data_IF_472134633534
#
_entry.id   IF_472134633534
#
_cell.length_a   1.000
_cell.length_b   1.000
_cell.length_c   1.000
_cell.angle_alpha   90.00
_cell.angle_beta   90.00
_cell.angle_gamma   90.00
#
_symmetry.space_group_name_H-M   'P 1'
#
loop_
_entity.id
_entity.type
_entity.pdbx_description
1 polymer ?
#
# COMPACT_ATOMS: atom_id res chain seq x y z
N UNK A 1 -13.96 -4.08 -30.14
CA UNK A 1 -12.80 -4.23 -29.06
C UNK A 1 -13.68 -3.45 -28.11
N UNK A 2 -13.37 -3.88 -27.00
CA UNK A 2 -14.02 -3.65 -25.54
C UNK A 2 -13.08 -2.43 -25.49
N UNK A 3 -13.73 -1.13 -25.30
CA UNK A 3 -12.80 -0.32 -24.47
C UNK A 3 -12.05 -0.38 -23.30
N UNK A 4 -11.17 -0.69 -23.28
CA UNK A 4 -10.78 -0.60 -21.91
C UNK A 4 -9.99 0.80 -21.48
N UNK A 5 -10.99 1.32 -20.51
CA UNK A 5 -10.17 2.79 -20.37
C UNK A 5 -8.72 3.15 -19.73
N UNK A 6 -8.13 4.43 -20.09
CA UNK A 6 -6.62 3.92 -19.56
C UNK A 6 -6.52 4.36 -18.04
N UNK A 7 -6.15 4.42 -17.38
CA UNK A 7 -5.78 4.50 -15.77
C UNK A 7 -4.50 4.89 -15.54
N UNK A 8 -4.56 6.03 -14.77
CA UNK A 8 -3.11 6.90 -14.06
C UNK A 8 -3.47 6.40 -12.61
N UNK A 9 -2.40 5.90 -12.36
CA UNK A 9 -2.21 5.54 -10.52
C UNK A 9 -0.99 6.05 -10.41
N UNK A 10 -1.25 6.89 -9.29
CA UNK A 10 -0.23 8.10 -8.67
C UNK A 10 0.29 7.10 -7.31
N UNK A 11 1.38 6.10 -7.30
CA UNK A 11 2.01 5.65 -6.05
C UNK A 11 2.98 6.50 -4.88
N UNK A 12 2.35 7.50 -4.21
CA UNK A 12 2.83 7.82 -3.29
C UNK A 12 2.82 7.60 -2.17
N UNK A 13 4.14 7.64 -1.38
CA UNK A 13 4.36 7.46 -0.32
C UNK A 13 3.45 7.20 1.01
N UNK A 14 2.86 8.26 1.22
CA UNK A 14 1.62 8.33 1.98
C UNK A 14 0.38 7.93 1.55
N UNK A 15 -0.05 8.92 0.01
CA UNK A 15 -1.07 8.44 -0.18
C UNK A 15 -1.19 7.91 -1.22
N UNK A 16 -2.18 7.85 -2.21
CA UNK A 16 -2.01 7.41 -3.60
C UNK A 16 -3.40 7.50 -4.17
N UNK A 17 -3.49 8.09 -5.33
CA UNK A 17 -4.68 8.49 -6.37
C UNK A 17 -4.67 7.51 -7.26
N UNK A 18 -5.96 7.45 -7.91
CA UNK A 18 -5.96 7.09 -9.20
C UNK A 18 -7.20 7.70 -10.06
N UNK A 19 -6.95 7.59 -11.33
CA UNK A 19 -7.99 8.40 -12.34
C UNK A 19 -8.00 7.90 -13.73
N UNK A 20 -8.85 7.77 -14.37
CA UNK A 20 -9.39 7.35 -15.58
C UNK A 20 -9.69 8.49 -16.35
N UNK A 21 -9.03 8.68 -17.66
CA UNK A 21 -9.32 9.19 -19.03
C UNK A 21 -10.52 9.06 -19.66
N UNK A 22 -11.68 9.50 -19.67
CA UNK A 22 -13.21 8.89 -20.20
C UNK A 22 -13.96 10.28 -20.58
N UNK A 23 -14.55 9.96 -21.56
CA UNK A 23 -15.27 11.56 -22.36
C UNK A 23 -14.43 12.31 -22.17
N UNK A 24 -13.15 12.38 -23.01
CA UNK A 24 -12.78 13.29 -23.56
C UNK A 24 -11.71 14.22 -21.87
N UNK A 25 -11.61 13.65 -20.59
CA UNK A 25 -11.58 14.19 -19.68
C UNK A 25 -11.45 13.31 -18.24
N UNK A 26 -9.78 13.74 -17.35
CA UNK A 26 -9.36 12.85 -16.71
C UNK A 26 -10.17 13.22 -15.28
N UNK A 27 -11.09 12.04 -14.56
CA UNK A 27 -11.64 11.98 -13.66
C UNK A 27 -11.15 11.06 -12.48
N UNK A 28 -10.77 11.89 -11.55
CA UNK A 28 -10.44 11.43 -9.92
C UNK A 28 -11.47 10.19 -9.19
N UNK A 29 -10.96 8.86 -9.10
CA UNK A 29 -11.82 8.57 -8.97
C UNK A 29 -11.81 8.41 -7.07
N UNK A 30 -13.12 8.77 -6.50
CA UNK A 30 -13.56 8.58 -4.93
C UNK A 30 -13.43 7.34 -4.49
N UNK A 31 -12.35 7.00 -3.29
CA UNK A 31 -12.34 5.82 -2.52
C UNK A 31 -13.52 5.53 -2.08
N UNK A 32 -13.79 4.22 -1.02
CA UNK A 32 -15.59 3.56 -0.41
C UNK A 32 -15.47 4.55 0.26
N UNK A 33 -14.77 6.04 1.17
CA UNK A 33 -14.86 6.71 1.89
C UNK A 33 -15.28 8.08 1.36
N UNK A 34 -15.82 7.73 -0.44
CA UNK A 34 -15.76 9.32 -1.31
C UNK A 34 -14.44 10.14 -1.24
N UNK A 35 -13.03 9.70 -0.43
CA UNK A 35 -11.96 10.39 -0.84
C UNK A 35 -11.54 10.07 -1.67
N UNK A 36 -10.97 11.19 -2.58
CA UNK A 36 -9.94 11.56 -3.53
C UNK A 36 -8.81 11.12 -3.42
N UNK A 37 -8.22 10.92 -2.91
CA UNK A 37 -6.84 9.98 -2.43
C UNK A 37 -7.39 8.88 -1.10
N UNK A 38 -6.36 7.58 -1.07
CA UNK A 38 -6.15 6.93 -0.09
C UNK A 38 -4.39 6.87 0.67
N UNK A 39 -4.61 6.46 1.56
CA UNK A 39 -3.60 6.29 2.13
C UNK A 39 -2.72 5.13 1.49
N UNK A 40 -1.52 5.12 1.65
CA UNK A 40 -0.79 4.03 1.05
C UNK A 40 -0.39 3.12 2.03
N UNK A 41 -1.71 2.63 3.05
CA UNK A 41 -1.36 1.66 4.53
C UNK A 41 -2.02 0.20 4.02
N UNK A 42 -1.87 -0.45 4.91
CA UNK A 42 -1.86 -1.89 4.97
C UNK A 42 -1.73 -2.17 6.18
N UNK A 43 -3.14 -2.76 6.94
CA UNK A 43 -2.47 -3.50 8.02
C UNK A 43 -3.25 -4.71 7.96
N UNK A 44 -2.44 -5.84 8.77
CA UNK A 44 -2.82 -6.95 8.62
C UNK A 44 -3.79 -7.46 10.28
N UNK A 45 -4.42 -7.88 10.06
CA UNK A 45 -5.25 -8.40 11.20
C UNK A 45 -5.65 -10.45 11.30
N UNK A 46 -6.26 -10.94 12.61
CA UNK A 46 -6.06 -12.19 12.34
C UNK A 46 -7.11 -13.12 11.45
N UNK A 47 -8.39 -11.32 10.97
CA UNK A 47 -9.54 -11.94 10.34
C UNK A 47 -9.07 -11.58 9.07
N UNK A 48 -8.33 -10.57 8.63
CA UNK A 48 -8.05 -9.76 7.10
C UNK A 48 -7.23 -8.97 6.82
N UNK A 49 -7.13 -8.28 5.61
CA UNK A 49 -6.24 -7.41 5.10
C UNK A 49 -7.36 -6.54 5.27
N UNK A 50 -6.92 -4.95 5.56
CA UNK A 50 -7.20 -3.83 5.55
C UNK A 50 -6.35 -2.93 5.06
N UNK A 51 -6.86 -1.88 4.12
CA UNK A 51 -5.79 -0.96 3.12
C UNK A 51 -6.50 -0.29 2.50
N UNK A 52 -5.76 1.33 2.45
CA UNK A 52 -6.07 2.82 3.08
C UNK A 52 -6.52 2.98 4.03
N UNK A 53 -7.56 3.83 4.07
CA UNK A 53 -8.69 4.28 5.54
C UNK A 53 -8.92 3.24 6.37
N UNK A 54 -9.33 2.43 5.98
CA UNK A 54 -9.46 1.34 7.19
C UNK A 54 -8.10 0.98 7.83
N UNK A 55 -6.96 0.82 7.11
CA UNK A 55 -5.93 0.33 7.46
C UNK A 55 -5.02 1.39 8.60
N UNK A 56 -5.40 2.91 7.94
CA UNK A 56 -4.61 3.92 8.61
C UNK A 56 -5.62 4.38 10.10
N UNK A 57 -7.10 4.02 10.14
CA UNK A 57 -7.94 4.47 10.83
C UNK A 57 -7.69 3.49 12.70
N UNK A 58 -6.63 2.28 12.20
CA UNK A 58 -6.36 1.58 13.09
C UNK A 58 -5.55 1.12 13.93
N UNK A 59 -4.01 1.79 12.84
CA UNK A 59 -3.06 2.30 13.40
C UNK A 59 -2.46 1.89 14.61
N UNK A 60 -3.07 3.27 15.38
CA UNK A 60 -2.99 2.92 16.95
C UNK A 60 -3.38 1.77 17.69
N UNK A 61 -3.78 1.00 17.14
CA UNK A 61 -4.91 -0.67 18.22
C UNK A 61 -3.47 -1.60 17.33
N UNK A 62 -3.24 -1.46 16.33
CA UNK A 62 -2.20 -2.93 15.68
C UNK A 62 -0.79 -1.80 14.87
N UNK A 63 -0.22 -0.86 15.76
CA UNK A 63 0.63 -0.41 14.89
C UNK A 63 1.64 -1.62 14.30
N UNK A 64 2.12 -2.93 15.18
CA UNK A 64 3.20 -3.73 14.43
C UNK A 64 3.17 -4.02 13.40
N UNK A 65 1.29 -4.39 13.10
CA UNK A 65 1.44 -5.37 11.92
C UNK A 65 0.38 -3.93 10.66
N UNK A 66 0.83 -2.55 11.05
CA UNK A 66 0.57 -2.24 10.08
C UNK A 66 1.22 -0.80 9.36
N UNK A 67 1.62 -0.92 7.74
CA UNK A 67 2.54 -1.02 7.15
C UNK A 67 2.06 0.15 6.42
N UNK A 68 3.15 0.93 6.56
CA UNK A 68 2.89 2.25 5.60
C UNK A 68 4.05 3.03 5.43
N UNK A 69 4.85 4.12 4.30
CA UNK A 69 5.97 3.94 3.95
C UNK A 69 6.79 3.61 2.95
N UNK A 70 6.01 2.22 3.18
CA UNK A 70 7.12 1.10 1.74
C UNK A 70 7.54 0.97 0.78
N UNK A 71 6.90 2.91 0.39
CA UNK A 71 8.04 3.09 -0.92
C UNK A 71 9.44 3.74 -0.75
N UNK A 72 9.57 4.05 0.91
CA UNK A 72 11.10 4.16 1.16
C UNK A 72 11.91 3.06 1.04
N UNK A 73 11.64 1.93 1.40
CA UNK A 73 12.17 0.93 1.10
C UNK A 73 12.35 -0.15 -0.19
N UNK A 74 11.67 0.69 -1.06
CA UNK A 74 11.57 0.15 -3.08
C UNK A 74 13.50 0.42 -3.20
N UNK A 75 13.45 -0.73 -3.92
CA UNK A 75 14.89 -0.85 -4.69
C UNK A 75 16.05 -0.24 -3.97
N UNK A 76 15.78 -0.48 -2.79
CA UNK A 76 16.95 -0.47 -1.32
C UNK A 76 16.99 -1.87 -1.07
N UNK A 77 18.81 -2.10 -0.47
CA UNK A 77 19.09 -2.75 0.12
C UNK A 77 18.77 -2.53 1.86
N UNK A 78 18.84 -3.55 2.21
CA UNK A 78 18.42 -4.00 4.08
C UNK A 78 19.63 -2.96 4.46
N UNK A 79 20.59 -3.23 4.45
CA UNK A 79 21.74 -2.32 4.52
C UNK A 79 22.34 -0.59 4.55
N UNK A 80 21.20 -0.39 3.66
CA UNK A 80 21.39 1.21 3.02
C UNK A 80 21.44 1.55 4.60
N UNK A 81 22.08 3.09 4.85
CA UNK A 81 21.86 4.13 5.93
C UNK A 81 20.31 4.58 6.32
N UNK A 82 20.13 4.60 5.04
CA UNK A 82 18.77 5.50 5.19
C UNK A 82 17.34 4.65 5.62
N UNK A 83 17.70 3.07 5.04
CA UNK A 83 16.69 2.18 5.47
C UNK A 83 17.20 1.90 7.14
N UNK A 84 18.14 1.77 8.03
CA UNK A 84 18.39 1.55 9.26
C UNK A 84 18.41 2.87 9.64
N UNK A 85 17.96 4.11 9.39
CA UNK A 85 18.08 5.15 9.84
C UNK A 85 15.99 4.95 10.02
N UNK A 86 15.42 5.22 8.69
CA UNK A 86 13.95 5.05 8.57
C UNK A 86 13.39 3.73 9.50
N UNK A 87 14.38 2.77 9.80
CA UNK A 87 13.65 1.68 10.70
C UNK A 87 13.28 2.13 11.82
N UNK A 88 14.06 2.92 12.49
CA UNK A 88 14.14 3.18 13.69
C UNK A 88 12.65 4.31 14.52
N UNK A 89 12.27 4.26 13.14
CA UNK A 89 10.70 5.00 13.10
C UNK A 89 9.67 4.62 13.25
N UNK A 90 9.82 3.51 12.23
CA UNK A 90 8.46 2.13 12.51
C UNK A 90 8.14 1.70 13.62
N UNK A 91 6.77 1.34 13.66
CA UNK A 91 6.29 0.20 14.69
C UNK A 91 6.48 -1.13 14.19
N UNK A 92 6.56 -1.17 13.21
CA UNK A 92 7.07 -2.26 12.46
C UNK A 92 8.21 -3.23 11.92
N UNK A 93 7.86 -4.31 11.82
CA UNK A 93 9.76 -4.57 11.94
C UNK A 93 9.86 -4.96 10.78
N UNK A 94 11.02 -4.74 9.96
CA UNK A 94 11.77 -4.52 9.18
C UNK A 94 12.94 -5.75 9.07
N UNK A 95 12.89 -6.88 8.48
CA UNK A 95 14.18 -7.97 8.28
C UNK A 95 14.86 -7.98 6.93
N UNK A 96 16.10 -8.55 7.05
CA UNK A 96 17.10 -9.11 5.72
C UNK A 96 16.44 -10.11 4.88
N UNK A 97 16.08 -10.11 4.01
CA UNK A 97 15.74 -11.14 3.50
C UNK A 97 16.59 -11.53 1.97
N UNK A 98 16.25 -12.32 0.88
CA UNK A 98 16.85 -12.75 0.40
C UNK A 98 17.76 -12.01 -1.04
N UNK A 99 19.15 -12.14 -1.00
CA UNK A 99 19.61 -10.43 -1.79
C UNK A 99 19.80 -9.39 -1.27
N UNK A 100 20.12 -9.58 0.01
CA UNK A 100 20.03 -8.41 0.91
C UNK A 100 19.02 -7.20 0.86
N UNK A 101 17.59 -7.50 0.34
CA UNK A 101 16.67 -6.64 0.19
C UNK A 101 15.50 -6.79 1.61
N UNK A 102 15.11 -5.57 1.76
CA UNK A 102 14.58 -5.79 3.09
C UNK A 102 13.08 -6.22 2.85
N UNK A 103 12.53 -7.00 3.68
CA UNK A 103 11.31 -7.66 3.81
C UNK A 103 10.75 -7.09 5.33
N UNK A 104 9.60 -6.54 5.44
CA UNK A 104 8.52 -6.03 6.25
C UNK A 104 7.66 -7.71 6.53
N UNK A 105 8.16 -8.02 8.54
CA UNK A 105 7.41 -8.70 9.01
C UNK A 105 6.16 -8.55 9.61
N UNK A 106 5.47 -9.35 9.61
CA UNK A 106 3.59 -9.12 10.04
C UNK A 106 3.39 -10.12 10.76
N UNK A 107 2.55 -10.00 11.70
CA UNK A 107 1.36 -11.01 12.30
C UNK A 107 0.71 -11.18 11.38
N UNK A 108 0.08 -12.64 10.44
CA UNK A 108 -1.07 -12.74 9.56
C UNK A 108 -1.75 -13.82 10.19
N UNK A 109 -3.13 -13.78 11.00
CA UNK A 109 -3.46 -14.73 11.54
C UNK A 109 -2.75 -15.73 12.69
N UNK A 110 -2.05 -15.20 13.61
CA UNK A 110 -1.46 -15.91 14.60
C UNK A 110 0.02 -16.31 13.86
N UNK A 111 0.24 -16.34 12.57
CA UNK A 111 1.20 -16.43 11.56
C UNK A 111 2.15 -15.41 11.40
N UNK A 112 3.76 -15.64 11.84
CA UNK A 112 4.64 -14.43 11.60
C UNK A 112 4.86 -14.76 9.81
N UNK A 113 4.60 -13.56 8.98
CA UNK A 113 4.72 -13.63 7.42
C UNK A 113 5.27 -12.54 7.23
N UNK A 114 6.77 -12.33 5.98
CA UNK A 114 7.33 -11.34 5.64
C UNK A 114 7.20 -11.36 4.41
N UNK A 115 6.89 -9.88 4.11
CA UNK A 115 6.18 -9.19 2.37
C UNK A 115 7.89 -8.76 2.25
N UNK A 116 8.35 -8.31 0.17
CA UNK A 116 8.88 -7.79 0.23
C UNK A 116 8.56 -6.20 0.15
N UNK A 117 8.68 -5.23 -0.30
CA UNK A 117 8.47 -4.00 0.21
C UNK A 117 7.63 -3.55 -0.61
N UNK A 118 7.50 -4.01 -1.76
CA UNK A 118 6.90 -4.05 -3.44
C UNK A 118 5.15 -4.64 -2.76
N UNK A 119 5.09 -5.54 -2.05
CA UNK A 119 4.22 -5.99 -1.83
C UNK A 119 2.74 -5.59 -1.14
N UNK A 120 3.46 -4.66 -0.25
CA UNK A 120 2.09 -4.25 0.61
C UNK A 120 1.33 -2.85 -0.07
N UNK A 121 2.58 -2.34 -1.36
CA UNK A 121 2.20 -1.33 -1.94
C UNK A 121 1.43 -1.73 -3.41
N UNK A 122 1.48 -2.99 -3.57
CA UNK A 122 1.04 -3.74 -4.61
C UNK A 122 -0.68 -4.17 -3.99
N UNK A 123 -0.75 -4.53 -2.94
CA UNK A 123 -1.96 -4.44 -2.67
C UNK A 123 -2.69 -3.01 -2.47
N UNK A 124 -1.92 -1.75 -2.40
CA UNK A 124 -2.78 -0.39 -1.95
C UNK A 124 -3.15 -0.60 -4.35
N UNK A 125 -2.34 -0.85 -5.35
CA UNK A 125 -2.41 -0.61 -6.02
C UNK A 125 -3.58 -1.29 -6.79
N UNK A 126 -3.68 -2.36 -6.78
CA UNK A 126 -4.75 -3.50 -6.90
C UNK A 126 -5.96 -3.35 -6.72
N UNK A 127 -6.16 -2.40 -5.04
CA UNK A 127 -7.44 -2.23 -4.39
C UNK A 127 -7.78 -1.06 -5.21
N UNK A 128 -7.15 0.13 -6.20
CA UNK A 128 -7.37 1.13 -6.66
C UNK A 128 -7.31 0.81 -8.46
N UNK A 129 -6.83 -0.41 -8.67
CA UNK A 129 -6.53 -0.60 -10.19
C UNK A 129 -8.44 -1.42 -10.35
N UNK A 130 -8.81 -2.26 -9.64
CA UNK A 130 -10.11 -3.05 -9.53
C UNK A 130 -11.30 -1.60 -9.43
N UNK A 131 -11.08 -0.61 -8.83
CA UNK A 131 -12.06 0.50 -8.58
C UNK A 131 -12.04 1.15 -9.52
N UNK A 132 -11.10 1.41 -10.41
CA UNK A 132 -10.77 2.36 -11.55
C UNK A 132 -11.39 1.59 -12.66
N UNK A 133 -11.74 -0.07 -12.68
CA UNK A 133 -12.05 -0.93 -13.25
C UNK A 133 -13.80 -1.29 -13.30
N UNK A 134 -14.31 -0.96 -11.95
CA UNK A 134 -15.75 -0.75 -11.80
C UNK A 134 -16.98 0.24 -12.37
N UNK A 135 -17.07 -0.24 -13.93
CA UNK A 135 -17.61 0.97 -15.02
C UNK A 135 -19.30 1.51 -14.57
N UNK A 136 -18.99 1.88 -13.28
CA UNK A 136 -20.51 2.43 -12.67
C UNK A 136 -20.10 3.93 -12.32
N UNK A 137 -18.83 4.65 -12.36
CA UNK A 137 -19.03 5.73 -12.39
C UNK A 137 -19.79 7.12 -12.99
#
# INVERSE_FOLDING_TARGET
>A
MSKANAVGIDLGTTYSCVGVFQHGKVEIIANDQGNRTTPSYVAFTDTERLIGDAAKNQVAMNPSNTVFDAKRLIGRKFDDPAVQSDMKHWPFKVIQGEGARPKIQVEVKGEMKAFFSKEPLLMVWIRKARRAQRSDF
#
